data_IF_646486792195
#
_entry.id   IF_646486792195
#
_cell.length_a   1.000
_cell.length_b   1.000
_cell.length_c   1.000
_cell.angle_alpha   90.00
_cell.angle_beta   90.00
_cell.angle_gamma   90.00
#
_symmetry.space_group_name_H-M   'P 1'
#
loop_
_entity.id
_entity.type
_entity.pdbx_description
1 polymer ?
#
# COMPACT_ATOMS: atom_id res chain seq x y z
N UNK A 1 17.73 -6.84 -6.22
CA UNK A 1 16.39 -6.38 -5.95
C UNK A 1 16.66 -4.78 -5.53
N UNK A 2 15.86 -4.06 -6.00
CA UNK A 2 15.80 -2.79 -5.72
C UNK A 2 14.96 -2.36 -5.03
N UNK A 3 14.61 -2.45 -3.56
CA UNK A 3 13.74 -1.91 -2.53
C UNK A 3 13.31 -0.69 -2.81
N UNK A 4 12.08 -0.64 -3.38
CA UNK A 4 11.87 1.20 -3.63
C UNK A 4 10.77 1.46 -2.32
N UNK A 5 11.03 2.19 -1.70
CA UNK A 5 9.97 3.01 -1.33
C UNK A 5 8.94 3.67 -1.77
N UNK A 6 7.67 3.38 -2.31
CA UNK A 6 7.39 3.98 -3.13
C UNK A 6 6.21 5.60 -2.44
N UNK A 7 6.10 6.49 -3.28
CA UNK A 7 5.02 7.64 -3.38
C UNK A 7 4.07 7.28 -1.87
N UNK A 8 3.50 5.53 -2.49
CA UNK A 8 2.32 5.32 -1.53
C UNK A 8 2.63 4.80 -0.44
N UNK A 9 3.80 4.20 -0.16
CA UNK A 9 4.36 3.75 1.51
C UNK A 9 4.36 4.68 2.11
N UNK A 10 4.59 6.07 1.90
CA UNK A 10 5.25 7.31 2.38
C UNK A 10 3.63 8.17 2.63
N UNK A 11 3.17 8.22 1.73
CA UNK A 11 1.33 8.62 1.77
C UNK A 11 0.69 7.40 2.98
N UNK A 12 1.02 6.51 3.49
CA UNK A 12 0.06 5.81 4.51
C UNK A 12 1.32 5.85 5.95
N UNK A 13 2.56 5.79 5.46
CA UNK A 13 3.37 5.87 7.09
C UNK A 13 2.69 7.47 7.79
N UNK A 14 2.99 8.44 6.26
CA UNK A 14 2.51 9.87 6.85
C UNK A 14 0.71 10.13 7.27
N UNK A 15 0.06 9.15 7.09
CA UNK A 15 -1.80 9.03 7.13
C UNK A 15 -2.45 10.11 6.80
N UNK A 16 -1.79 10.47 5.30
CA UNK A 16 -2.63 11.05 3.78
C UNK A 16 -2.97 10.59 3.71
N UNK A 17 -4.25 9.86 3.80
CA UNK A 17 -5.39 9.45 2.95
C UNK A 17 -6.08 9.79 1.36
N UNK A 18 -5.57 10.83 1.76
CA UNK A 18 -6.10 11.94 0.38
C UNK A 18 -5.13 11.50 -0.91
N UNK A 19 -3.61 11.79 -0.59
CA UNK A 19 -2.89 11.29 -1.04
C UNK A 19 -2.66 10.05 -1.59
N UNK A 20 -3.13 8.89 -0.61
CA UNK A 20 -3.05 7.47 -0.94
C UNK A 20 -3.81 7.58 -2.03
N UNK A 21 -5.60 7.95 -1.70
CA UNK A 21 -6.88 7.75 -2.71
C UNK A 21 -6.36 8.01 -4.52
N UNK A 22 -5.42 9.73 -4.29
CA UNK A 22 -4.98 9.98 -5.81
C UNK A 22 -4.04 8.98 -6.18
N UNK A 23 -3.06 8.48 -5.47
CA UNK A 23 -1.96 7.30 -6.02
C UNK A 23 -2.27 6.76 -6.65
N UNK A 24 -3.76 5.74 -5.88
CA UNK A 24 -4.26 4.53 -5.86
C UNK A 24 -4.96 4.91 -7.38
N UNK A 25 -5.92 5.65 -7.54
CA UNK A 25 -6.58 6.40 -8.66
C UNK A 25 -5.98 6.37 -9.90
N UNK A 26 -4.56 6.79 -9.57
CA UNK A 26 -3.70 7.21 -10.29
C UNK A 26 -2.96 5.73 -11.00
N UNK A 27 -3.45 4.90 -10.93
CA UNK A 27 -2.58 3.45 -10.94
C UNK A 27 -1.54 3.51 -10.44
N UNK A 28 -1.10 3.64 -8.97
CA UNK A 28 0.08 3.31 -8.06
C UNK A 28 0.18 1.74 -8.02
N UNK A 29 0.99 1.29 -8.45
CA UNK A 29 0.72 -0.21 -7.40
C UNK A 29 1.13 -0.56 -6.25
N UNK A 30 -0.22 -0.85 -5.42
CA UNK A 30 -0.14 -1.27 -4.16
C UNK A 30 0.52 -2.13 -3.59
N UNK A 31 1.18 -3.52 -4.65
CA UNK A 31 1.99 -4.54 -4.45
C UNK A 31 3.71 -4.47 -4.44
N UNK A 32 3.50 -3.25 -4.84
CA UNK A 32 5.31 -3.04 -4.33
C UNK A 32 5.96 -3.73 -2.58
N UNK A 33 6.68 -4.08 -3.08
CA UNK A 33 7.15 -3.83 -1.82
C UNK A 33 8.01 -2.84 -0.70
N UNK A 34 8.06 -2.51 0.40
CA UNK A 34 9.09 -1.21 0.92
C UNK A 34 10.56 -2.43 1.40
N UNK A 35 11.46 -1.82 1.92
CA UNK A 35 12.57 -2.46 2.66
C UNK A 35 12.46 -3.39 3.60
N UNK A 36 11.34 -3.39 4.04
CA UNK A 36 11.00 -4.81 5.00
C UNK A 36 10.24 -5.97 4.76
N UNK A 37 10.27 -5.76 3.39
CA UNK A 37 9.26 -6.60 2.86
C UNK A 37 7.42 -6.39 2.59
N UNK A 38 7.54 -4.90 2.98
CA UNK A 38 6.01 -4.62 2.84
C UNK A 38 5.65 -4.24 2.37
N UNK A 39 3.87 -4.31 1.86
CA UNK A 39 2.92 -3.26 0.92
C UNK A 39 2.51 -1.97 1.84
N UNK A 40 2.39 -1.17 1.48
CA UNK A 40 0.90 -0.10 1.33
C UNK A 40 0.23 -0.39 2.54
N UNK A 41 -0.55 -1.73 1.95
CA UNK A 41 -1.26 -2.71 2.60
C UNK A 41 -1.21 -3.04 4.13
N UNK A 42 0.18 -3.57 4.32
CA UNK A 42 0.79 -3.96 5.51
C UNK A 42 1.04 -2.85 6.25
N UNK A 43 1.33 -1.70 6.06
CA UNK A 43 1.99 -0.38 6.72
C UNK A 43 0.56 0.29 7.28
N UNK A 44 -0.68 -0.06 6.27
CA UNK A 44 -1.89 0.81 6.88
C UNK A 44 -2.41 -0.06 8.02
N UNK A 45 -2.03 -1.71 8.00
CA UNK A 45 -2.61 -2.32 9.23
C UNK A 45 -1.85 -1.94 10.50
N UNK A 46 -0.24 -2.44 10.22
CA UNK A 46 0.65 -1.62 11.24
C UNK A 46 0.15 -0.30 12.13
N UNK A 47 0.14 0.46 11.09
CA UNK A 47 -0.43 1.67 11.40
C UNK A 47 -1.76 2.41 11.90
N UNK A 48 -2.81 1.32 12.05
CA UNK A 48 -4.01 1.20 12.48
C UNK A 48 -4.78 2.48 11.66
N UNK A 49 -4.42 2.71 10.57
CA UNK A 49 -5.00 3.70 9.74
C UNK A 49 -5.75 2.93 8.89
N UNK A 50 -6.97 3.37 8.98
CA UNK A 50 -8.52 2.81 8.97
C UNK A 50 -8.67 3.54 7.39
N UNK A 51 -8.46 4.76 7.39
CA UNK A 51 -8.88 5.53 6.52
C UNK A 51 -7.91 5.38 5.25
N UNK A 52 -6.57 5.03 5.49
CA UNK A 52 -6.03 4.69 4.36
C UNK A 52 -6.00 3.18 4.19
N UNK A 53 -6.64 2.16 4.84
CA UNK A 53 -6.40 0.65 4.55
C UNK A 53 -8.07 0.81 3.48
N UNK A 54 -8.80 1.87 4.03
CA UNK A 54 -10.19 1.81 3.24
C UNK A 54 -10.01 2.38 2.05
N UNK A 55 -8.88 3.48 1.99
CA UNK A 55 -8.49 4.18 0.51
C UNK A 55 -7.90 3.18 -0.29
N UNK A 56 -7.07 2.24 -0.01
CA UNK A 56 -6.22 1.48 -0.44
C UNK A 56 -7.39 -0.03 -1.12
N UNK A 57 -8.04 -0.70 0.09
CA UNK A 57 -8.86 -1.55 -0.18
C UNK A 57 -10.07 -1.00 -1.40
N UNK A 58 -10.59 0.22 -1.65
CA UNK A 58 -10.96 0.58 -2.57
C UNK A 58 -10.98 0.45 -3.50
N UNK A 59 -9.89 0.57 -4.23
CA UNK A 59 -9.32 0.71 -5.67
C UNK A 59 -8.72 -0.70 -6.21
N UNK A 60 -8.44 -2.03 -4.99
CA UNK A 60 -7.91 -2.99 -5.26
C UNK A 60 -9.08 -3.80 -5.67
N UNK A 61 -9.96 -3.73 -5.86
CA UNK A 61 -11.24 -4.04 -6.39
C UNK A 61 -11.33 -4.66 -7.40
N UNK A 62 -10.30 -3.37 -8.51
CA UNK A 62 -10.00 -3.41 -9.54
C UNK A 62 -8.63 -4.37 -10.31
N UNK A 63 -7.71 -4.36 -9.28
CA UNK A 63 -6.40 -4.54 -9.42
C UNK A 63 -6.18 -5.81 -8.67
N UNK A 64 -6.44 -7.33 -9.11
CA UNK A 64 -6.53 -8.79 -7.83
C UNK A 64 -5.58 -8.07 -6.40
N UNK A 65 -6.05 -8.16 -5.29
CA UNK A 65 -4.81 -8.21 -4.33
C UNK A 65 -4.00 -9.43 -4.37
N UNK A 66 -3.12 -9.44 -4.73
CA UNK A 66 -2.35 -11.14 -4.73
C UNK A 66 -1.73 -10.84 -3.27
N UNK A 67 -3.02 -11.65 -2.18
CA UNK A 67 -2.67 -11.61 -1.05
C UNK A 67 -1.80 -12.74 -0.72
N UNK A 68 -1.32 -13.67 -1.65
CA UNK A 68 -0.66 -14.47 -1.75
C UNK A 68 1.23 -14.80 -2.00
N UNK A 69 1.42 -13.19 -1.52
CA UNK A 69 2.78 -13.02 -1.52
C UNK A 69 3.33 -13.34 0.04
N UNK A 70 3.63 -14.26 -0.11
CA UNK A 70 3.63 -15.33 1.46
C UNK A 70 5.24 -14.37 1.69
N UNK A 71 5.24 -14.01 2.97
CA UNK A 71 6.33 -13.07 3.70
C UNK A 71 7.37 -13.80 3.91
N UNK A 72 7.92 -14.85 4.07
CA UNK A 72 9.05 -15.89 4.14
C UNK A 72 10.33 -16.43 3.34
N UNK A 73 10.74 -15.53 2.61
CA UNK A 73 12.08 -16.20 2.14
C UNK A 73 13.33 -15.42 2.37
#
# INVERSE_FOLDING_TARGET
>A
MVWVLTPLHLAVITKQFTIVRKLVTHGASGSLLDRNGQTAVHLACEHTSLDCLQALLLDVSHQRPDLEIRNYQ
#
